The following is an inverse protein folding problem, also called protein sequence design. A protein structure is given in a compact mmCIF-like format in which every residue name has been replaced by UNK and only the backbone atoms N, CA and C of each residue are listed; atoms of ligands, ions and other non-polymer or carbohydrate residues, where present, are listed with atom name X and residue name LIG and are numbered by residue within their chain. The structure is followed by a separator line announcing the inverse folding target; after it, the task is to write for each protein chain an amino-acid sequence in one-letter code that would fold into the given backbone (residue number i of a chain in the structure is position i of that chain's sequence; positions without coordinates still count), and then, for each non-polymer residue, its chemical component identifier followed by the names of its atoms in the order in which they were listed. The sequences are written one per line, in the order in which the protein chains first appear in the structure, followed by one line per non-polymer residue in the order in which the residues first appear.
data_IF_304804620923
#
_entry.id   IF_304804620923
#
_cell.length_a   1.000
_cell.length_b   1.000
_cell.length_c   1.000
_cell.angle_alpha   90.00
_cell.angle_beta   90.00
_cell.angle_gamma   90.00
#
_symmetry.space_group_name_H-M   'P 1'
#
loop_
_entity.id
_entity.type
_entity.pdbx_description
1 polymer ?
#
# COMPACT_ATOMS: atom_id res chain seq x y z
N UNK A 1 -25.67 47.98 -69.48
CA UNK A 1 -24.82 47.48 -69.00
C UNK A 1 -23.67 47.22 -69.45
N UNK A 2 -22.43 48.07 -68.89
CA UNK A 2 -21.36 47.08 -69.05
C UNK A 2 -20.07 47.19 -67.52
N UNK A 3 -20.23 47.05 -66.59
CA UNK A 3 -19.14 47.13 -65.86
C UNK A 3 -17.93 46.67 -66.19
N UNK A 4 -16.74 47.70 -66.11
CA UNK A 4 -15.50 47.09 -66.20
C UNK A 4 -14.49 47.07 -64.74
N UNK A 5 -14.95 45.37 -64.22
CA UNK A 5 -14.14 45.18 -62.88
C UNK A 5 -12.33 45.46 -62.99
N UNK A 6 -12.15 45.84 -61.61
CA UNK A 6 -10.97 46.30 -61.39
C UNK A 6 -10.23 45.07 -60.75
N UNK A 7 -8.93 44.91 -60.97
CA UNK A 7 -8.30 43.69 -61.04
C UNK A 7 -7.74 42.95 -59.09
N UNK A 8 -8.05 41.96 -59.14
CA UNK A 8 -7.56 41.49 -57.62
C UNK A 8 -6.52 40.99 -57.03
N UNK A 9 -5.19 41.61 -57.90
CA UNK A 9 -3.87 41.23 -58.27
C UNK A 9 -2.90 41.78 -56.32
N UNK A 10 -3.46 42.49 -55.89
CA UNK A 10 -2.81 43.43 -55.47
C UNK A 10 -3.22 42.51 -53.66
N UNK A 11 -4.33 42.59 -53.60
CA UNK A 11 -4.45 41.91 -52.16
C UNK A 11 -3.94 40.35 -51.43
N UNK A 12 -3.98 39.67 -52.73
CA UNK A 12 -3.31 38.29 -52.71
C UNK A 12 -1.39 38.49 -52.16
N UNK A 13 -0.81 40.07 -52.57
CA UNK A 13 0.74 39.97 -52.44
C UNK A 13 1.07 40.07 -50.90
N UNK A 14 -0.07 41.44 -49.89
CA UNK A 14 -0.19 41.91 -49.04
C UNK A 14 -0.99 41.01 -47.88
N UNK A 15 -1.12 39.82 -48.39
CA UNK A 15 -2.29 38.71 -47.56
C UNK A 15 -0.72 37.65 -47.28
N UNK A 16 0.23 37.18 -48.18
CA UNK A 16 1.35 36.72 -48.41
C UNK A 16 2.57 37.27 -47.59
N UNK A 17 2.73 38.16 -47.96
CA UNK A 17 3.79 39.05 -47.02
C UNK A 17 3.44 39.26 -45.42
N UNK A 18 1.95 39.30 -45.44
CA UNK A 18 1.23 38.88 -43.96
C UNK A 18 1.68 37.69 -43.06
N UNK A 19 1.68 36.49 -43.78
CA UNK A 19 1.54 35.57 -43.47
C UNK A 19 3.14 35.04 -43.09
N UNK A 20 4.03 35.74 -43.90
CA UNK A 20 5.62 35.81 -43.92
C UNK A 20 6.34 36.02 -42.32
N UNK A 21 5.68 37.39 -42.23
CA UNK A 21 6.17 37.82 -40.88
C UNK A 21 5.29 37.39 -39.58
N UNK A 22 4.13 36.81 -40.15
CA UNK A 22 3.39 35.83 -38.47
C UNK A 22 4.55 34.84 -38.39
N UNK A 23 4.86 33.81 -39.49
CA UNK A 23 5.26 32.26 -39.36
C UNK A 23 7.32 32.91 -38.66
N UNK A 24 7.17 34.21 -39.55
CA UNK A 24 8.77 34.19 -38.55
C UNK A 24 9.02 34.86 -37.18
N UNK A 25 7.67 35.62 -36.67
CA UNK A 25 7.52 36.36 -35.27
C UNK A 25 7.12 34.81 -34.74
N UNK A 26 6.50 33.69 -35.02
CA UNK A 26 6.41 32.13 -34.47
C UNK A 26 7.83 31.34 -33.86
N UNK A 27 8.37 31.26 -35.11
CA UNK A 27 10.13 31.32 -35.26
C UNK A 27 10.94 31.42 -34.26
N UNK A 28 11.15 33.02 -34.24
CA UNK A 28 11.40 33.80 -33.46
C UNK A 28 10.70 33.20 -31.63
N UNK A 29 9.60 32.97 -31.66
CA UNK A 29 8.89 32.66 -30.42
C UNK A 29 9.49 31.41 -29.96
N UNK A 30 9.86 30.47 -30.77
CA UNK A 30 9.94 28.60 -30.67
C UNK A 30 11.39 29.27 -30.50
N UNK A 31 12.54 30.01 -30.84
CA UNK A 31 13.52 29.87 -30.51
C UNK A 31 13.85 30.58 -29.19
N UNK A 32 13.37 31.81 -28.70
CA UNK A 32 13.39 31.71 -27.13
C UNK A 32 12.98 31.29 -26.30
N UNK A 33 11.92 30.55 -26.93
CA UNK A 33 11.29 29.36 -25.92
C UNK A 33 12.44 28.55 -25.68
N UNK A 34 12.89 27.75 -26.65
CA UNK A 34 14.26 26.61 -26.68
C UNK A 34 15.28 27.19 -25.45
N UNK A 35 15.84 28.79 -26.03
CA UNK A 35 17.14 29.42 -25.37
C UNK A 35 16.51 29.44 -23.75
N UNK A 36 15.09 30.00 -23.28
CA UNK A 36 14.83 29.91 -21.64
C UNK A 36 14.95 28.35 -21.51
N UNK A 37 14.56 27.33 -22.08
CA UNK A 37 14.52 26.15 -21.60
C UNK A 37 16.27 25.65 -21.40
N UNK A 38 16.76 26.02 -22.52
CA UNK A 38 18.47 25.54 -22.40
C UNK A 38 19.38 26.15 -21.20
N UNK A 39 18.52 27.70 -20.39
CA UNK A 39 19.51 28.59 -19.81
C UNK A 39 18.70 27.97 -18.47
N UNK A 40 17.60 27.54 -18.20
CA UNK A 40 16.96 26.52 -17.23
C UNK A 40 17.36 25.57 -16.81
N UNK A 41 17.54 24.81 -17.77
CA UNK A 41 17.98 23.20 -17.53
C UNK A 41 19.04 23.14 -16.89
N UNK A 42 20.85 23.81 -16.89
CA UNK A 42 21.59 23.68 -16.03
C UNK A 42 21.05 23.74 -14.54
N UNK A 43 20.63 24.63 -14.45
CA UNK A 43 20.09 25.17 -12.51
C UNK A 43 19.35 24.09 -12.20
N UNK A 44 17.93 23.23 -13.27
CA UNK A 44 17.17 22.33 -12.83
C UNK A 44 17.92 20.81 -12.57
N UNK A 45 19.35 20.74 -13.21
CA UNK A 45 20.16 19.78 -12.98
C UNK A 45 21.32 19.81 -12.05
N UNK A 46 21.95 21.27 -11.95
CA UNK A 46 22.24 21.10 -10.82
C UNK A 46 21.49 21.15 -9.53
N UNK A 47 20.46 21.62 -9.05
CA UNK A 47 19.57 21.71 -7.66
C UNK A 47 19.04 20.17 -8.01
N UNK A 48 19.21 19.30 -9.00
CA UNK A 48 19.32 17.69 -8.80
C UNK A 48 20.34 17.32 -8.23
N UNK A 49 21.74 17.54 -8.56
CA UNK A 49 22.66 17.10 -8.24
C UNK A 49 22.95 17.19 -6.85
N UNK A 50 23.15 18.78 -6.77
CA UNK A 50 23.11 18.70 -5.02
C UNK A 50 22.28 17.87 -4.64
N UNK A 51 20.88 17.91 -4.60
CA UNK A 51 20.11 16.76 -4.24
C UNK A 51 20.65 15.33 -3.77
N UNK A 52 21.94 14.84 -4.92
CA UNK A 52 22.69 13.75 -4.88
C UNK A 52 23.75 13.80 -4.10
N UNK A 53 24.32 14.82 -4.01
CA UNK A 53 25.74 15.25 -3.09
C UNK A 53 25.52 15.03 -1.39
N UNK A 54 24.68 14.37 -1.12
CA UNK A 54 23.81 13.94 0.47
C UNK A 54 23.69 12.29 -0.25
N UNK A 55 24.31 11.20 -0.15
CA UNK A 55 23.61 9.92 -0.17
C UNK A 55 22.67 9.78 1.18
N UNK A 56 21.36 10.09 0.74
CA UNK A 56 20.35 9.90 0.97
C UNK A 56 19.92 8.40 0.99
N UNK A 57 19.86 7.41 1.94
CA UNK A 57 19.37 6.56 1.91
C UNK A 57 17.96 6.21 1.36
N UNK A 58 17.34 5.69 0.28
CA UNK A 58 16.09 5.42 0.06
C UNK A 58 15.51 4.98 1.34
N UNK A 59 14.17 5.14 1.75
CA UNK A 59 13.73 4.65 2.70
C UNK A 59 12.17 3.58 2.81
N UNK A 60 11.66 3.07 3.79
CA UNK A 60 10.85 2.16 3.66
C UNK A 60 9.76 2.85 4.81
N UNK A 61 8.90 3.40 4.37
CA UNK A 61 7.11 3.73 5.08
C UNK A 61 6.57 2.45 5.08
N UNK A 62 6.39 2.69 7.09
CA UNK A 62 5.40 1.80 7.38
C UNK A 62 4.14 2.46 7.91
N UNK A 63 3.31 1.92 6.99
CA UNK A 63 1.81 2.09 7.28
C UNK A 63 1.22 1.51 8.23
N UNK A 64 0.79 1.92 9.01
CA UNK A 64 -0.03 1.31 10.08
C UNK A 64 -1.24 1.69 10.45
N UNK A 65 -2.12 0.52 10.34
CA UNK A 65 -3.46 0.60 10.48
C UNK A 65 -3.78 0.17 11.80
N UNK A 66 -4.41 1.05 12.77
CA UNK A 66 -4.99 0.63 14.05
C UNK A 66 -6.23 1.18 14.46
N UNK A 67 -6.78 0.39 15.50
CA UNK A 67 -8.33 1.08 16.24
C UNK A 67 -8.27 2.41 16.42
N UNK A 68 -6.87 2.03 18.07
CA UNK A 68 -6.68 2.89 18.55
C UNK A 68 -5.45 3.36 19.17
N UNK A 69 -4.60 2.56 19.68
CA UNK A 69 -3.03 2.35 20.25
C UNK A 69 -2.44 1.33 19.82
N UNK A 70 -1.23 1.35 19.38
CA UNK A 70 -0.37 0.32 19.03
C UNK A 70 0.16 -0.49 20.31
N UNK A 71 -0.60 -1.92 20.24
CA UNK A 71 -0.16 -2.51 21.71
C UNK A 71 1.30 -3.01 21.34
N UNK A 72 1.76 -3.27 20.66
CA UNK A 72 2.85 -4.15 20.09
C UNK A 72 4.22 -2.86 19.64
N UNK A 73 3.96 -1.63 20.67
CA UNK A 73 4.77 -0.69 20.17
C UNK A 73 5.95 -0.71 20.57
N UNK A 74 6.36 -1.41 21.51
CA UNK A 74 7.47 -2.15 22.00
C UNK A 74 8.56 -3.15 21.53
N UNK A 75 7.55 -3.82 20.67
CA UNK A 75 8.54 -4.74 19.89
C UNK A 75 9.05 -3.95 18.45
N UNK A 76 8.28 -2.82 17.90
CA UNK A 76 8.32 -1.48 16.50
C UNK A 76 9.38 -1.32 17.50
N UNK A 77 9.65 -0.67 18.38
CA UNK A 77 10.74 0.63 19.02
C UNK A 77 11.83 -0.37 19.11
N UNK A 78 11.78 -1.77 19.69
CA UNK A 78 13.11 -2.55 19.31
C UNK A 78 13.26 -2.66 17.72
N UNK A 79 12.58 -3.04 17.26
CA UNK A 79 13.05 -2.79 15.48
C UNK A 79 13.73 -2.14 14.99
N UNK A 80 13.06 -0.81 15.58
CA UNK A 80 13.22 0.70 14.69
C UNK A 80 14.84 1.23 15.00
N UNK A 81 14.83 0.42 16.30
CA UNK A 81 16.21 1.33 17.39
C UNK A 81 17.41 1.36 16.42
N UNK A 82 18.26 2.92 15.72
CA UNK A 82 19.31 3.14 15.60
C UNK A 82 19.38 3.20 13.77
N UNK A 83 17.84 2.81 13.54
CA UNK A 83 17.92 3.18 12.15
C UNK A 83 16.74 3.94 11.28
N UNK A 84 17.16 5.63 12.07
CA UNK A 84 15.93 6.44 11.69
C UNK A 84 16.42 7.08 10.80
N UNK A 85 17.33 6.72 9.99
CA UNK A 85 17.52 7.43 8.36
C UNK A 85 16.84 6.32 7.75
N UNK A 86 16.22 5.55 7.81
CA UNK A 86 15.90 4.72 6.75
C UNK A 86 14.60 3.91 7.08
N UNK A 87 13.90 4.68 7.31
CA UNK A 87 12.60 5.08 7.53
C UNK A 87 11.64 5.83 7.73
N UNK A 88 10.23 5.56 7.49
CA UNK A 88 9.28 6.59 8.11
C UNK A 88 8.39 5.98 8.88
N UNK A 89 7.18 6.57 9.47
CA UNK A 89 6.32 5.77 10.47
C UNK A 89 5.04 6.87 10.30
N UNK A 90 3.92 6.84 9.71
CA UNK A 90 2.88 6.89 9.05
C UNK A 90 1.59 6.03 10.26
N UNK A 91 0.60 6.73 11.39
CA UNK A 91 -0.36 5.63 11.67
C UNK A 91 -1.72 6.34 10.99
N UNK A 92 -3.09 5.39 10.81
CA UNK A 92 -3.85 5.59 11.09
C UNK A 92 -4.93 5.17 11.91
N UNK A 93 -5.56 5.97 12.75
CA UNK A 93 -5.96 5.73 13.81
C UNK A 93 -7.58 6.22 13.51
N UNK A 94 -8.66 5.56 14.28
CA UNK A 94 -9.90 6.24 14.90
C UNK A 94 -9.76 7.87 14.73
N UNK A 95 -10.63 8.69 14.18
CA UNK A 95 -11.08 9.72 14.57
C UNK A 95 -10.63 10.48 16.00
N UNK A 96 -10.10 11.29 15.90
CA UNK A 96 -9.36 12.29 17.14
C UNK A 96 -8.91 11.33 18.52
N UNK A 97 -8.14 10.22 17.76
CA UNK A 97 -7.15 9.69 18.39
C UNK A 97 -5.96 10.49 18.61
N UNK A 98 -4.94 10.71 18.98
CA UNK A 98 -3.63 11.66 19.09
C UNK A 98 -2.58 9.99 19.59
N UNK A 99 -1.69 10.00 19.16
CA UNK A 99 0.13 10.02 19.34
C UNK A 99 0.71 10.71 20.16
N UNK A 100 0.59 10.45 21.70
CA UNK A 100 1.21 11.66 22.47
C UNK A 100 2.04 10.98 23.11
N UNK A 101 2.70 11.79 24.24
CA UNK A 101 3.35 10.89 25.21
C UNK A 101 2.37 10.42 26.40
N UNK A 102 1.08 10.55 26.60
CA UNK A 102 0.15 10.27 27.13
C UNK A 102 -0.69 9.08 26.73
N UNK A 103 -0.17 8.66 25.48
CA UNK A 103 -1.30 7.55 24.94
C UNK A 103 -0.31 6.48 24.10
N UNK A 104 1.06 6.89 24.17
CA UNK A 104 2.45 5.89 23.53
C UNK A 104 3.98 6.34 24.63
N UNK A 105 4.02 4.78 24.73
CA UNK A 105 5.44 5.35 24.82
C UNK A 105 6.80 5.60 24.58
N UNK A 106 6.85 4.54 22.99
CA UNK A 106 7.45 4.62 21.73
C UNK A 106 7.59 6.09 21.16
N UNK A 107 8.96 6.54 20.99
CA UNK A 107 9.66 7.93 20.47
C UNK A 107 9.32 7.50 18.95
N UNK A 108 9.01 6.11 18.59
CA UNK A 108 9.21 6.42 17.05
C UNK A 108 7.73 6.35 16.62
N UNK A 109 6.58 6.32 16.97
CA UNK A 109 5.09 6.26 17.10
C UNK A 109 4.70 7.87 17.21
N UNK A 110 5.17 8.59 18.22
CA UNK A 110 5.12 9.57 18.27
C UNK A 110 4.35 10.68 17.32
N UNK A 111 3.49 11.32 17.65
CA UNK A 111 2.87 12.74 16.60
C UNK A 111 2.77 11.85 15.20
N UNK A 112 2.35 10.38 15.06
CA UNK A 112 3.18 9.86 13.51
C UNK A 112 1.45 9.57 13.37
N UNK A 113 0.52 10.28 14.21
CA UNK A 113 -0.91 9.28 13.26
C UNK A 113 -1.24 10.84 11.97
N UNK A 114 -1.65 10.33 11.19
CA UNK A 114 -2.68 11.10 10.40
C UNK A 114 -3.46 12.29 10.74
N UNK A 115 -3.59 13.25 9.75
CA UNK A 115 -4.76 14.21 10.54
C UNK A 115 -6.15 14.63 10.02
N UNK A 116 -5.94 13.02 8.95
CA UNK A 116 -7.39 13.33 8.01
C UNK A 116 -7.83 11.45 8.03
N UNK A 117 -7.90 10.77 9.31
CA UNK A 117 -8.38 9.67 9.07
C UNK A 117 -9.56 9.84 9.44
N UNK A 118 -10.21 8.71 9.23
CA UNK A 118 -12.00 8.07 8.90
C UNK A 118 -11.83 7.56 9.73
N UNK A 119 -12.97 7.00 10.16
CA UNK A 119 -13.96 5.70 10.71
C UNK A 119 -14.00 4.59 9.74
N UNK A 120 -13.05 3.43 9.89
CA UNK A 120 -13.32 2.41 9.92
C UNK A 120 -13.88 1.06 10.20
N UNK A 121 -14.52 0.70 9.37
CA UNK A 121 -15.51 -0.34 9.06
C UNK A 121 -14.87 -1.61 8.85
N UNK A 122 -15.14 -3.07 9.13
CA UNK A 122 -14.29 -4.79 8.33
C UNK A 122 -15.56 -5.18 7.49
N UNK A 123 -14.44 -5.04 6.39
CA UNK A 123 -15.39 -5.34 4.82
C UNK A 123 -16.35 -4.89 4.60
N UNK A 124 -15.90 -2.96 4.41
CA UNK A 124 -16.36 -1.93 3.87
C UNK A 124 -15.18 -1.11 3.00
N UNK A 125 -15.66 -0.22 1.97
CA UNK A 125 -14.06 0.78 1.39
C UNK A 125 -13.63 1.75 2.43
N UNK A 126 -14.46 1.76 3.60
CA UNK A 126 -13.40 2.64 4.18
C UNK A 126 -12.24 2.15 4.69
N UNK A 127 -11.77 0.73 4.89
CA UNK A 127 -10.56 0.21 5.06
C UNK A 127 -9.46 0.34 4.01
N UNK A 128 -9.69 0.92 2.93
CA UNK A 128 -8.95 1.26 1.56
C UNK A 128 -9.05 2.65 1.36
N UNK A 129 -10.30 3.52 1.65
CA UNK A 129 -9.95 4.75 2.24
C UNK A 129 -8.75 5.15 3.45
N UNK A 130 -8.56 4.41 4.25
CA UNK A 130 -7.83 4.74 4.97
C UNK A 130 -6.29 3.78 4.78
N UNK A 131 -6.16 3.16 3.87
CA UNK A 131 -5.01 2.73 2.97
C UNK A 131 -4.67 4.00 1.95
N UNK A 132 -5.15 4.15 1.37
CA UNK A 132 -5.11 5.51 0.42
C UNK A 132 -4.35 7.00 1.21
N UNK A 133 -5.23 7.01 2.39
CA UNK A 133 -4.76 8.11 3.39
C UNK A 133 -3.06 8.10 3.52
N UNK A 134 -3.03 6.80 4.45
CA UNK A 134 -1.87 6.72 4.25
C UNK A 134 -0.70 6.34 3.65
N UNK A 135 -1.16 6.36 2.45
CA UNK A 135 -0.06 6.37 1.08
C UNK A 135 -0.23 8.03 0.96
N UNK A 136 -1.27 8.87 0.58
CA UNK A 136 -1.00 9.91 0.29
C UNK A 136 0.13 10.25 1.09
N UNK A 137 -0.25 10.48 2.71
CA UNK A 137 1.04 11.06 3.62
C UNK A 137 2.13 10.86 3.00
N UNK A 138 2.40 9.68 3.07
CA UNK A 138 3.61 8.81 2.86
C UNK A 138 4.07 9.20 1.48
N UNK A 139 3.66 9.64 0.52
CA UNK A 139 4.40 9.51 -0.86
C UNK A 139 4.41 11.00 -0.53
N UNK A 140 4.38 11.93 0.09
CA UNK A 140 4.63 13.42 0.34
C UNK A 140 6.62 13.37 0.66
N UNK A 141 7.05 12.60 1.82
CA UNK A 141 8.18 12.23 1.53
C UNK A 141 9.30 11.53 0.23
N UNK A 142 9.97 12.70 -0.61
CA UNK A 142 10.29 11.72 -1.70
C UNK A 142 11.58 11.19 -1.66
N UNK A 143 11.99 10.55 -0.22
CA UNK A 143 13.10 9.72 -0.06
C UNK A 143 12.23 8.02 0.38
N UNK A 144 10.50 8.05 0.27
CA UNK A 144 9.76 6.59 1.13
C UNK A 144 9.86 6.33 -0.78
N UNK A 145 10.79 4.64 -0.96
CA UNK A 145 10.29 4.23 -1.69
C UNK A 145 9.75 2.91 -1.90
N UNK A 146 9.68 2.31 -0.74
CA UNK A 146 8.58 0.64 -0.70
C UNK A 146 7.39 1.63 0.85
N UNK A 147 6.78 1.02 0.57
CA UNK A 147 5.18 1.19 1.53
C UNK A 147 4.65 -0.08 1.61
N UNK A 148 4.56 -0.35 3.03
CA UNK A 148 4.66 -1.39 3.91
C UNK A 148 3.58 -1.29 4.43
N UNK A 149 2.50 -1.74 4.51
CA UNK A 149 1.40 -1.64 5.32
C UNK A 149 0.96 -3.21 6.39
N UNK A 150 0.95 -2.97 7.42
CA UNK A 150 1.05 -3.55 8.71
C UNK A 150 -0.19 -3.54 9.86
N UNK A 151 -0.74 -4.29 10.64
CA UNK A 151 -1.81 -3.99 11.78
C UNK A 151 -1.05 -3.99 13.08
N UNK A 152 -1.63 -3.03 13.64
CA UNK A 152 -1.48 -2.56 15.49
C UNK A 152 -1.35 -4.47 15.85
N UNK A 153 -1.68 -5.58 15.13
CA UNK A 153 -1.31 -6.63 15.82
C UNK A 153 -0.24 -7.52 14.76
N UNK A 154 0.42 -6.87 14.02
CA UNK A 154 1.64 -7.52 13.45
C UNK A 154 3.04 -7.20 13.98
N UNK A 155 3.66 -8.15 13.88
CA UNK A 155 5.29 -8.06 14.47
C UNK A 155 6.33 -8.46 13.48
N UNK A 156 7.15 -7.66 13.30
CA UNK A 156 8.87 -7.97 12.43
C UNK A 156 9.15 -9.52 13.28
N UNK A 157 9.44 -10.24 11.80
CA UNK A 157 10.41 -11.64 12.73
C UNK A 157 11.95 -11.37 12.43
N UNK A 158 12.15 -10.66 11.85
CA UNK A 158 13.58 -10.37 11.70
C UNK A 158 13.91 -9.00 11.95
N UNK A 159 15.43 -8.75 12.19
CA UNK A 159 15.90 -7.19 12.54
C UNK A 159 15.47 -6.12 11.27
N UNK A 160 15.91 -5.09 11.01
CA UNK A 160 15.65 -4.13 10.32
C UNK A 160 16.20 -4.70 8.98
N UNK A 161 17.65 -4.29 9.98
CA UNK A 161 18.67 -4.54 8.41
C UNK A 161 18.59 -5.60 7.22
N UNK A 162 18.02 -6.92 7.56
CA UNK A 162 17.74 -7.59 6.83
C UNK A 162 16.26 -7.17 6.52
N UNK A 163 15.19 -7.10 7.16
CA UNK A 163 13.85 -6.95 6.14
C UNK A 163 13.92 -5.73 5.34
N UNK A 164 15.13 -4.87 5.76
CA UNK A 164 15.28 -3.50 4.63
C UNK A 164 15.83 -4.00 3.41
N UNK A 165 16.86 -4.94 3.48
CA UNK A 165 17.71 -5.52 2.47
C UNK A 165 16.73 -6.13 1.71
N UNK A 166 15.97 -7.06 2.77
CA UNK A 166 15.09 -8.14 1.65
C UNK A 166 14.17 -6.86 0.74
N UNK A 167 13.06 -6.49 1.11
CA UNK A 167 12.20 -5.64 0.66
C UNK A 167 13.34 -4.70 -0.32
N UNK A 168 13.96 -3.97 -0.14
CA UNK A 168 14.93 -3.08 -1.19
C UNK A 168 15.34 -3.54 -2.53
N UNK A 169 15.62 -4.94 -2.27
CA UNK A 169 16.59 -6.07 -3.04
C UNK A 169 15.78 -6.02 -4.48
N UNK A 170 14.82 -5.93 -4.35
CA UNK A 170 13.56 -6.46 -5.69
C UNK A 170 13.06 -4.56 -6.45
N UNK A 171 12.72 -4.49 -7.67
CA UNK A 171 12.14 -3.99 -8.41
C UNK A 171 10.92 -3.69 -8.16
N UNK A 172 9.98 -4.97 -7.62
CA UNK A 172 8.84 -5.39 -7.49
C UNK A 172 7.61 -5.25 -6.27
N UNK A 173 6.92 -5.22 -6.57
CA UNK A 173 5.85 -4.55 -5.18
C UNK A 173 5.75 -6.30 -4.88
N UNK A 174 5.26 -6.45 -3.46
CA UNK A 174 4.76 -7.86 -2.82
C UNK A 174 3.40 -7.74 -2.73
N UNK A 175 2.52 -8.24 -3.56
CA UNK A 175 1.39 -8.25 -3.73
C UNK A 175 0.44 -9.89 -3.68
N UNK A 176 0.07 -10.31 -2.57
CA UNK A 176 -0.64 -11.31 -3.14
C UNK A 176 -1.65 -11.19 -4.21
N UNK A 177 -1.67 -11.87 -5.09
CA UNK A 177 -3.08 -11.64 -6.13
C UNK A 177 -3.06 -13.09 -6.61
N UNK A 178 -4.21 -13.47 -6.96
CA UNK A 178 -4.44 -14.52 -7.69
C UNK A 178 -6.38 -14.27 -8.03
N UNK A 179 -6.72 -15.06 -8.46
CA UNK A 179 -8.07 -15.73 -9.22
C UNK A 179 -8.87 -16.28 -8.55
N UNK A 180 -10.19 -15.09 -7.79
CA UNK A 180 -10.67 -15.80 -6.88
C UNK A 180 -12.01 -16.80 -7.89
N UNK A 181 -11.66 -17.99 -7.72
CA UNK A 181 -12.51 -19.47 -8.19
C UNK A 181 -13.46 -19.52 -7.61
N UNK A 182 -13.55 -19.52 -6.25
CA UNK A 182 -14.20 -20.35 -5.38
C UNK A 182 -15.19 -19.51 -4.73
N UNK A 183 -15.30 -18.56 -4.62
CA UNK A 183 -15.66 -17.92 -3.34
C UNK A 183 -17.38 -16.61 -3.71
N UNK A 184 -17.50 -16.21 -5.10
CA UNK A 184 -18.48 -15.54 -5.55
C UNK A 184 -18.30 -14.41 -5.45
N UNK A 185 -17.47 -13.71 -4.94
CA UNK A 185 -17.14 -12.70 -4.26
C UNK A 185 -17.04 -11.57 -5.49
N UNK A 186 -17.41 -11.79 -6.68
CA UNK A 186 -17.21 -10.69 -7.50
C UNK A 186 -19.09 -10.74 -7.52
N UNK A 187 -19.30 -9.06 -7.97
CA UNK A 187 -20.67 -8.25 -8.32
C UNK A 187 -20.63 -8.38 -9.11
N UNK A 188 -21.72 -8.54 -10.50
CA UNK A 188 -21.61 -8.50 -11.63
C UNK A 188 -21.97 -6.57 -12.20
N UNK A 189 -22.38 -6.00 -10.90
CA UNK A 189 -22.61 -4.78 -11.45
C UNK A 189 -21.36 -3.61 -11.17
N UNK A 190 -20.46 -4.43 -10.99
CA UNK A 190 -18.70 -3.89 -11.10
C UNK A 190 -18.55 -3.95 -12.72
N UNK A 191 -19.46 -4.99 -13.96
CA UNK A 191 -18.72 -4.75 -14.99
C UNK A 191 -19.59 -3.78 -15.50
N UNK A 192 -19.58 -2.92 -17.19
CA UNK A 192 -18.29 -3.47 -17.72
C UNK A 192 -16.51 -2.61 -17.04
N UNK A 193 -16.84 -1.49 -15.55
CA UNK A 193 -15.61 -0.59 -15.33
C UNK A 193 -14.62 -1.53 -14.47
N UNK A 194 -14.73 -2.78 -13.92
CA UNK A 194 -13.86 -3.80 -13.36
C UNK A 194 -14.12 -5.03 -14.22
N UNK A 195 -13.81 -5.40 -15.12
CA UNK A 195 -14.57 -6.93 -15.68
C UNK A 195 -13.98 -7.68 -14.49
N UNK A 196 -14.52 -8.88 -14.99
CA UNK A 196 -14.39 -9.91 -13.73
C UNK A 196 -13.00 -10.92 -13.83
N UNK A 197 -12.37 -10.63 -15.68
CA UNK A 197 -11.23 -11.26 -15.99
C UNK A 197 -9.92 -10.39 -15.13
N UNK A 198 -10.14 -9.09 -14.46
CA UNK A 198 -9.26 -8.17 -13.53
C UNK A 198 -9.32 -8.79 -12.63
N UNK A 199 -10.53 -9.60 -12.04
CA UNK A 199 -10.93 -9.90 -10.58
C UNK A 199 -10.15 -9.98 -9.81
N UNK A 200 -9.07 -10.10 -8.84
CA UNK A 200 -8.22 -10.77 -8.18
C UNK A 200 -8.33 -10.56 -6.88
N UNK A 201 -7.65 -11.56 -5.58
CA UNK A 201 -8.29 -12.09 -4.72
C UNK A 201 -6.66 -11.29 -4.14
N UNK A 202 -6.70 -11.46 -3.01
CA UNK A 202 -5.38 -11.52 -2.35
C UNK A 202 -5.38 -11.23 -0.43
N UNK A 203 -4.01 -11.67 -0.30
CA UNK A 203 -3.81 -10.69 0.99
C UNK A 203 -4.12 -8.92 1.43
N UNK A 204 -4.74 -8.15 1.96
CA UNK A 204 -4.88 -6.85 2.53
C UNK A 204 -3.30 -6.36 2.53
N UNK A 205 -2.56 -7.06 3.28
CA UNK A 205 -0.86 -6.73 4.01
C UNK A 205 0.23 -7.11 2.71
N UNK A 206 -0.07 -5.80 1.51
CA UNK A 206 0.81 -5.13 0.68
C UNK A 206 1.93 -4.42 0.71
N UNK A 207 3.42 -4.80 0.04
CA UNK A 207 4.31 -3.68 0.01
C UNK A 207 4.47 -3.39 -1.47
N UNK A 208 4.18 -1.72 -1.60
CA UNK A 208 4.31 -1.49 -2.75
C UNK A 208 5.34 -0.67 -2.98
N UNK A 209 5.94 -0.38 -4.21
CA UNK A 209 6.69 0.57 -4.87
C UNK A 209 6.40 1.76 -4.77
N UNK A 210 7.10 2.90 -5.22
CA UNK A 210 6.76 4.43 -5.06
C UNK A 210 5.36 4.25 -6.27
N UNK A 211 5.77 3.91 -7.70
CA UNK A 211 5.19 3.76 -8.60
C UNK A 211 3.49 3.41 -8.28
N UNK A 212 3.63 2.25 -7.61
CA UNK A 212 2.23 1.40 -7.29
C UNK A 212 1.79 1.96 -6.34
N UNK A 213 2.07 2.57 -5.23
CA UNK A 213 1.52 3.63 -4.48
C UNK A 213 0.92 4.66 -5.03
N UNK A 214 2.00 5.34 -6.10
CA UNK A 214 0.89 6.39 -6.63
C UNK A 214 -0.43 6.19 -7.50
N UNK A 215 -0.39 4.76 -8.54
CA UNK A 215 -1.39 4.44 -8.55
C UNK A 215 -2.58 4.10 -7.77
N UNK A 216 -2.06 3.80 -6.52
CA UNK A 216 -3.49 3.67 -6.21
C UNK A 216 -4.15 4.86 -5.07
N UNK A 217 -3.34 5.95 -5.06
CA UNK A 217 -3.74 7.04 -4.55
C UNK A 217 -4.59 7.67 -6.04
N UNK A 218 -3.92 7.95 -7.04
CA UNK A 218 -4.68 8.72 -7.77
C UNK A 218 -6.07 7.69 -8.93
N UNK A 219 -6.08 6.75 -8.49
CA UNK A 219 -7.18 5.80 -8.78
C UNK A 219 -8.57 6.72 -8.26
N UNK A 220 -9.10 6.89 -9.27
CA UNK A 220 -10.50 7.77 -9.59
C UNK A 220 -11.78 6.42 -10.15
N UNK A 221 -11.55 5.34 -10.34
CA UNK A 221 -12.03 4.43 -10.89
C UNK A 221 -12.82 2.93 -10.45
N UNK A 222 -11.57 2.45 -10.04
CA UNK A 222 -11.84 0.97 -9.09
C UNK A 222 -12.29 0.85 -8.04
N UNK A 223 -11.39 2.77 -6.96
CA UNK A 223 -11.99 2.81 -6.24
C UNK A 223 -13.62 3.55 -5.72
N UNK A 224 -14.19 3.94 -6.52
CA UNK A 224 -15.80 4.21 -6.59
C UNK A 224 -16.57 2.93 -6.68
N UNK A 225 -16.16 2.32 -7.34
CA UNK A 225 -16.67 0.76 -7.70
C UNK A 225 -17.07 -0.10 -6.60
N UNK A 226 -15.91 -0.31 -5.48
CA UNK A 226 -15.95 -0.85 -4.35
C UNK A 226 -16.34 -0.68 -3.38
N UNK A 227 -16.47 1.14 -3.37
CA UNK A 227 -17.19 1.56 -2.32
C UNK A 227 -18.74 1.42 -2.61
N UNK A 228 -19.45 1.36 -3.98
CA UNK A 228 -20.84 0.84 -4.01
C UNK A 228 -21.12 -0.16 -4.38
N UNK A 229 -20.72 -1.40 -4.71
CA UNK A 229 -20.76 -2.50 -4.95
C UNK A 229 -20.17 -3.86 -4.05
N UNK A 230 -18.99 -3.65 -3.45
CA UNK A 230 -18.18 -4.34 -2.76
C UNK A 230 -18.14 -4.02 -0.87
N UNK A 231 -19.32 -4.54 -0.42
CA UNK A 231 -19.29 -5.10 0.50
C UNK A 231 -19.59 -6.01 1.28
N UNK A 232 -19.16 -6.25 2.45
CA UNK A 232 -19.61 -7.87 3.45
C UNK A 232 -20.85 -8.03 3.39
N UNK A 233 -21.52 -9.01 3.46
CA UNK A 233 -22.96 -9.56 3.73
C UNK A 233 -23.26 -8.85 5.27
N UNK A 234 -24.15 -8.34 5.78
CA UNK A 234 -24.75 -8.15 7.36
C UNK A 234 -24.79 -9.09 7.80
N UNK A 235 -24.23 -9.33 8.93
CA UNK A 235 -24.08 -10.64 9.82
C UNK A 235 -25.22 -10.73 10.40
N UNK A 236 -25.73 -11.46 11.44
CA UNK A 236 -27.00 -11.94 12.11
C UNK A 236 -26.80 -10.74 13.42
N UNK A 237 -25.36 -10.37 13.49
CA UNK A 237 -25.19 -10.32 15.22
C UNK A 237 -25.05 -8.21 14.73
N UNK A 238 -25.19 -7.66 13.57
CA UNK A 238 -25.02 -6.38 13.39
C UNK A 238 -26.41 -5.79 13.01
N UNK A 239 -27.41 -6.50 13.03
CA UNK A 239 -29.05 -5.90 12.47
C UNK A 239 -29.33 -4.53 12.68
N UNK A 240 -28.95 -3.99 14.15
CA UNK A 240 -29.40 -3.32 14.76
C UNK A 240 -28.51 -1.86 13.89
N UNK A 241 -27.00 -1.83 13.15
CA UNK A 241 -26.64 -0.80 12.73
C UNK A 241 -27.29 -0.72 10.65
N UNK A 242 -27.83 -1.82 10.10
CA UNK A 242 -28.57 -1.55 9.35
C UNK A 242 -29.65 -2.27 9.06
N UNK A 243 -30.47 -1.84 8.61
CA UNK A 243 -31.84 -2.11 8.35
C UNK A 243 -31.65 -3.15 6.74
N UNK A 244 -32.30 -4.31 7.15
CA UNK A 244 -32.19 -5.46 6.22
C UNK A 244 -32.45 -5.33 4.74
N UNK A 245 -31.82 -5.74 3.98
CA UNK A 245 -32.43 -5.24 2.71
C UNK A 245 -33.53 -6.32 2.59
N UNK A 246 -34.30 -5.48 1.62
CA UNK A 246 -35.52 -5.94 1.24
C UNK A 246 -35.45 -7.72 0.23
N UNK A 247 -33.95 -7.57 0.07
CA UNK A 247 -33.91 -9.03 -0.80
C UNK A 247 -32.31 -9.25 -0.50
N UNK A 248 -32.16 -10.43 0.54
CA UNK A 248 -30.78 -10.70 0.91
C UNK A 248 -30.28 -11.47 -0.07
N UNK A 249 -30.52 -11.89 -1.36
CA UNK A 249 -30.48 -12.49 -2.15
C UNK A 249 -29.24 -11.71 -3.07
N UNK A 250 -29.50 -10.92 -3.57
CA UNK A 250 -29.03 -9.59 -3.88
C UNK A 250 -27.58 -9.08 -2.93
N UNK A 251 -27.51 -9.39 -1.94
CA UNK A 251 -26.20 -9.01 -0.91
C UNK A 251 -25.20 -9.82 -1.50
N UNK A 252 -24.16 -9.08 -2.61
CA UNK A 252 -22.69 -9.68 -2.87
C UNK A 252 -21.68 -9.94 -1.30
N UNK A 253 -21.13 -11.00 -0.78
CA UNK A 253 -20.12 -11.37 -0.04
C UNK A 253 -19.00 -10.83 -0.75
N UNK A 254 -18.60 -9.27 -0.22
CA UNK A 254 -17.37 -9.06 -1.09
C UNK A 254 -16.23 -8.35 0.31
N UNK A 255 -15.02 -8.26 0.17
CA UNK A 255 -14.12 -8.14 1.67
C UNK A 255 -13.28 -6.80 0.70
N UNK A 256 -13.44 -5.47 0.71
CA UNK A 256 -12.80 -4.83 -0.18
C UNK A 256 -11.44 -4.65 -0.12
N UNK A 257 -10.57 -5.22 1.17
CA UNK A 257 -9.23 -4.82 1.47
C UNK A 257 -8.58 -6.19 0.52
N UNK A 258 -9.29 -6.85 0.89
CA UNK A 258 -8.37 -8.36 0.24
C UNK A 258 -8.85 -8.36 -1.30
N UNK A 259 -9.33 -7.50 -1.87
CA UNK A 259 -9.27 -7.36 -3.83
C UNK A 259 -8.84 -6.07 -4.21
N UNK A 260 -9.23 -4.90 -3.68
CA UNK A 260 -9.01 -3.75 -4.46
C UNK A 260 -7.25 -3.51 -5.10
N UNK A 261 -6.41 -3.91 -4.19
CA UNK A 261 -4.93 -3.56 -4.32
C UNK A 261 -4.81 -4.43 -5.84
N UNK A 262 -4.91 -5.82 -5.34
CA UNK A 262 -4.32 -6.60 -6.84
C UNK A 262 -5.34 -6.53 -8.27
N UNK A 263 -6.81 -6.23 -8.02
CA UNK A 263 -7.34 -5.62 -8.81
C UNK A 263 -7.48 -4.44 -10.05
N UNK A 264 -7.24 -3.38 -9.30
CA UNK A 264 -6.42 -2.10 -9.72
C UNK A 264 -5.28 -2.59 -10.32
N UNK A 265 -4.23 -2.99 -9.80
CA UNK A 265 -3.00 -3.36 -10.17
C UNK A 265 -2.88 -4.61 -11.64
N UNK A 266 -3.85 -5.40 -11.40
CA UNK A 266 -4.63 -6.16 -12.85
C UNK A 266 -5.05 -5.39 -13.84
N UNK A 267 -6.33 -4.35 -13.62
CA UNK A 267 -6.32 -3.83 -14.30
C UNK A 267 -6.09 -2.74 -15.17
N UNK A 268 -4.91 -2.29 -14.07
CA UNK A 268 -3.64 -0.98 -14.99
C UNK A 268 -2.70 -2.29 -15.61
N UNK A 269 -2.76 -3.29 -15.95
CA UNK A 269 -1.33 -3.99 -16.73
C UNK A 269 -0.54 -4.22 -15.61
N UNK A 270 -0.39 -4.08 -14.51
CA UNK A 270 1.02 -4.13 -13.69
C UNK A 270 1.08 -5.35 -13.14
N UNK A 271 0.51 -7.17 -13.56
CA UNK A 271 0.70 -7.82 -13.16
C UNK A 271 2.24 -8.14 -13.18
N UNK A 272 2.80 -7.74 -14.08
CA UNK A 272 4.13 -8.50 -14.00
C UNK A 272 4.81 -7.48 -13.48
N UNK A 273 4.78 -6.59 -12.98
CA UNK A 273 5.39 -6.08 -12.11
C UNK A 273 5.40 -6.38 -10.56
N UNK A 274 4.86 -7.32 -10.12
CA UNK A 274 4.82 -7.54 -8.81
C UNK A 274 5.07 -9.16 -8.58
N UNK A 275 5.68 -9.46 -7.48
CA UNK A 275 5.43 -10.99 -6.71
C UNK A 275 4.57 -10.99 -6.06
N UNK A 276 3.85 -12.05 -6.79
CA UNK A 276 2.32 -12.12 -6.10
C UNK A 276 2.43 -13.31 -4.63
N UNK A 277 2.80 -12.80 -3.82
CA UNK A 277 2.76 -12.99 -2.54
C UNK A 277 3.05 -11.97 -1.56
N UNK A 278 2.44 -11.95 -0.48
CA UNK A 278 2.64 -11.43 0.73
C UNK A 278 4.03 -11.83 1.18
N UNK A 279 4.37 -10.69 2.01
CA UNK A 279 5.47 -10.50 3.10
C UNK A 279 5.21 -11.28 4.61
N UNK A 280 3.77 -10.87 4.87
CA UNK A 280 3.12 -11.00 6.48
C UNK A 280 2.41 -12.40 6.46
N UNK A 281 2.83 -12.92 7.15
CA UNK A 281 2.26 -14.37 7.58
C UNK A 281 0.81 -14.70 7.86
N UNK A 282 -0.15 -15.11 7.93
CA UNK A 282 -1.20 -15.17 8.55
C UNK A 282 -1.69 -16.56 8.65
N UNK A 283 -1.75 -17.17 10.11
CA UNK A 283 -2.53 -18.33 10.39
C UNK A 283 -3.68 -18.70 10.15
N UNK A 284 -4.28 -19.06 9.05
CA UNK A 284 -6.13 -19.57 8.97
C UNK A 284 -5.98 -20.62 9.67
N UNK A 285 -6.39 -20.94 10.05
CA UNK A 285 -7.26 -22.28 11.51
C UNK A 285 -8.38 -22.36 11.46
N UNK A 286 -9.17 -23.03 10.64
CA UNK A 286 -10.90 -22.55 10.12
C UNK A 286 -11.75 -23.40 11.69
N UNK A 287 -11.01 -23.71 12.35
CA UNK A 287 -10.94 -24.12 14.11
C UNK A 287 -10.28 -23.40 15.60
N UNK A 288 -9.56 -21.87 14.37
CA UNK A 288 -9.46 -21.09 15.84
C UNK A 288 -10.55 -20.61 16.48
N UNK A 289 -11.59 -20.26 16.00
CA UNK A 289 -12.80 -19.71 16.26
C UNK A 289 -13.93 -20.20 17.32
N UNK A 290 -14.01 -20.02 18.14
CA UNK A 290 -14.99 -20.75 19.87
C UNK A 290 -16.18 -20.06 18.88
N UNK A 291 -16.55 -19.11 18.34
CA UNK A 291 -18.00 -19.01 18.00
C UNK A 291 -18.01 -19.60 15.68
N UNK A 292 -19.02 -20.25 15.92
CA UNK A 292 -19.18 -20.99 14.88
C UNK A 292 -19.47 -19.79 14.13
N UNK A 293 -19.76 -18.65 13.81
CA UNK A 293 -20.29 -18.09 12.43
C UNK A 293 -18.70 -17.26 12.24
N UNK A 294 -18.54 -17.09 13.01
CA UNK A 294 -16.89 -16.06 13.21
C UNK A 294 -15.58 -16.97 12.08
N UNK A 295 -15.56 -18.45 12.41
CA UNK A 295 -14.66 -19.45 12.05
C UNK A 295 -14.92 -18.73 10.39
N UNK A 296 -13.02 -18.71 10.21
CA UNK A 296 -12.72 -18.59 8.62
C UNK A 296 -12.60 -17.02 8.37
N UNK A 297 -12.95 -16.28 9.03
CA UNK A 297 -12.97 -14.94 8.90
C UNK A 297 -12.19 -14.01 9.58
N UNK A 298 -11.20 -14.17 10.29
CA UNK A 298 -9.91 -13.56 11.17
C UNK A 298 -9.21 -15.04 11.05
N UNK A 299 -7.80 -14.57 11.23
CA UNK A 299 -6.53 -15.85 11.26
C UNK A 299 -6.53 -15.94 12.76
N UNK A 300 -5.73 -16.82 12.82
CA UNK A 300 -5.37 -17.11 14.29
C UNK A 300 -4.63 -15.87 15.38
N UNK A 301 -5.22 -15.49 16.40
CA UNK A 301 -4.03 -14.94 17.24
C UNK A 301 -3.52 -15.42 18.39
N UNK A 302 -2.13 -15.30 18.34
CA UNK A 302 -1.16 -16.23 19.22
C UNK A 302 -1.13 -15.29 20.75
N UNK A 303 -1.28 -16.05 21.49
CA UNK A 303 -1.16 -15.67 22.74
C UNK A 303 -0.07 -16.10 23.67
N UNK A 304 0.26 -15.94 24.64
CA UNK A 304 1.32 -15.90 25.68
C UNK A 304 2.23 -17.69 25.44
N UNK A 305 1.36 -18.60 25.48
CA UNK A 305 1.28 -20.04 24.71
C UNK A 305 2.34 -20.46 24.09
N UNK A 306 1.29 -19.95 22.59
CA UNK A 306 1.42 -19.74 21.53
C UNK A 306 3.28 -19.24 20.55
N UNK A 307 3.31 -18.72 21.49
CA UNK A 307 4.40 -17.37 20.66
C UNK A 307 5.86 -18.04 21.62
N UNK A 308 6.48 -19.36 21.20
CA UNK A 308 7.45 -19.83 21.44
C UNK A 308 8.42 -19.54 20.08
N UNK A 309 10.01 -19.95 20.56
CA UNK A 309 10.76 -20.00 19.37
C UNK A 309 11.01 -20.89 18.51
N UNK A 310 9.66 -22.24 18.61
CA UNK A 310 9.54 -22.63 17.71
C UNK A 310 8.92 -22.37 16.54
N UNK A 311 7.52 -21.76 17.28
CA UNK A 311 6.25 -21.24 16.15
C UNK A 311 7.33 -20.14 15.64
N UNK A 312 8.34 -19.25 16.09
CA UNK A 312 8.79 -18.11 14.79
C UNK A 312 9.80 -19.15 13.79
N UNK A 313 10.04 -19.85 14.62
CA UNK A 313 11.38 -20.59 13.54
C UNK A 313 10.41 -21.45 12.56
N UNK A 314 9.50 -21.81 12.47
CA UNK A 314 8.09 -22.98 11.66
C UNK A 314 8.12 -21.58 10.60
N UNK A 315 7.65 -20.48 10.95
CA UNK A 315 7.20 -19.37 10.09
C UNK A 315 8.48 -19.07 9.46
N UNK A 316 9.30 -18.81 9.97
CA UNK A 316 11.05 -18.60 9.04
C UNK A 316 11.35 -19.80 8.21
N UNK A 317 10.95 -20.95 8.19
CA UNK A 317 11.56 -22.18 7.11
C UNK A 317 10.41 -21.94 6.22
N UNK A 318 9.30 -21.31 5.96
CA UNK A 318 8.72 -20.81 4.91
C UNK A 318 9.20 -20.75 3.95
N UNK A 319 9.71 -21.18 2.51
CA UNK A 319 10.14 -21.34 1.54
C UNK A 319 9.73 -21.17 0.02
N UNK A 320 8.32 -21.48 0.36
CA UNK A 320 7.34 -21.17 -0.49
C UNK A 320 5.91 -21.23 -0.37
N UNK A 321 5.18 -20.31 -1.22
CA UNK A 321 4.17 -20.68 -1.06
C UNK A 321 2.87 -21.07 -2.10
N UNK A 322 1.68 -21.69 -1.51
CA UNK A 322 0.85 -22.67 -2.68
C UNK A 322 -0.28 -21.80 -2.68
N UNK A 323 -0.77 -21.67 -4.12
CA UNK A 323 -2.10 -21.40 -4.06
C UNK A 323 -2.84 -21.98 -5.20
N UNK A 324 -3.80 -22.73 -4.13
CA UNK A 324 -4.56 -24.17 -4.70
C UNK A 324 -5.56 -23.63 -6.15
N UNK A 325 -5.88 -22.60 -5.84
CA UNK A 325 -7.05 -21.70 -6.82
C UNK A 325 -6.32 -21.71 -8.10
N UNK A 326 -5.12 -21.82 -8.41
CA UNK A 326 -4.19 -21.47 -9.73
C UNK A 326 -3.13 -22.95 -9.75
N UNK A 327 -3.12 -24.07 -8.57
CA UNK A 327 -2.34 -24.76 -9.19
C UNK A 327 -0.94 -24.49 -9.09
N UNK A 328 -0.33 -23.26 -8.29
CA UNK A 328 0.59 -22.66 -8.74
C UNK A 328 1.47 -22.40 -7.07
N UNK A 329 3.26 -23.08 -7.29
CA UNK A 329 3.68 -22.86 -6.49
C UNK A 329 4.69 -21.74 -6.55
N UNK A 330 4.52 -20.74 -5.29
CA UNK A 330 5.55 -19.76 -5.45
C UNK A 330 6.53 -19.39 -4.50
N UNK A 331 7.75 -20.01 -5.22
CA UNK A 331 9.24 -20.36 -4.67
C UNK A 331 9.73 -18.68 -4.09
N UNK A 332 10.02 -18.51 -2.62
CA UNK A 332 10.63 -17.24 -2.17
C UNK A 332 11.88 -17.22 -2.77
N UNK A 333 12.17 -15.64 -3.00
CA UNK A 333 14.05 -15.43 -3.15
C UNK A 333 14.04 -14.01 -3.16
N UNK A 334 15.30 -13.98 -2.55
CA UNK A 334 15.91 -12.45 -2.43
C UNK A 334 17.19 -12.40 -3.23
N UNK A 335 17.65 -11.55 -4.04
CA UNK A 335 18.79 -11.18 -4.77
C UNK A 335 18.92 -12.50 -5.73
N UNK A 336 18.13 -12.99 -6.09
CA UNK A 336 18.35 -14.26 -6.81
C UNK A 336 18.22 -15.59 -6.37
N UNK A 337 18.26 -15.50 -4.90
CA UNK A 337 18.53 -17.04 -4.01
C UNK A 337 17.78 -17.55 -3.23
N UNK A 338 17.02 -18.52 -3.14
CA UNK A 338 16.18 -19.32 -1.92
C UNK A 338 16.04 -18.21 -0.80
N UNK A 339 15.45 -17.55 -0.18
CA UNK A 339 15.31 -16.98 0.97
C UNK A 339 13.64 -17.10 1.69
N UNK A 340 13.46 -17.00 3.07
CA UNK A 340 12.11 -17.22 3.39
C UNK A 340 11.02 -16.22 3.11
N UNK A 341 9.84 -16.78 2.57
CA UNK A 341 8.35 -15.91 2.48
C UNK A 341 8.40 -14.66 3.38
N UNK A 342 8.40 -14.69 4.53
CA UNK A 342 7.75 -13.67 5.60
C UNK A 342 8.74 -13.19 5.88
N UNK A 343 8.42 -11.49 6.55
CA UNK A 343 9.21 -11.05 7.15
C UNK A 343 8.56 -10.18 8.08
N UNK A 344 6.80 -10.02 8.30
CA UNK A 344 6.39 -10.22 9.04
C UNK A 344 5.01 -11.12 9.78
N UNK A 345 4.57 -11.44 10.94
CA UNK A 345 3.79 -12.58 11.84
C UNK A 345 2.69 -11.70 11.89
N UNK A 346 1.45 -12.08 11.77
CA UNK A 346 -0.02 -11.91 12.84
C UNK A 346 -0.76 -12.57 12.69
N UNK A 347 -1.67 -12.71 13.96
CA UNK A 347 -2.34 -11.95 14.74
C UNK A 347 -1.18 -11.87 16.33
N UNK A 348 -0.60 -11.19 16.65
CA UNK A 348 -0.23 -11.49 18.22
C UNK A 348 -1.04 -10.48 19.37
N UNK A 349 -1.07 -11.21 20.73
CA UNK A 349 -1.08 -10.47 21.57
C UNK A 349 -0.24 -9.74 21.86
N UNK A 350 -0.66 -8.54 23.03
CA UNK A 350 0.76 -7.82 24.32
C UNK A 350 1.25 -9.11 24.81
N UNK A 351 0.73 -9.89 25.41
CA UNK A 351 1.98 -10.70 26.05
C UNK A 351 2.98 -11.42 25.14
N UNK A 352 1.96 -12.02 24.25
CA UNK A 352 2.74 -12.82 23.23
C UNK A 352 3.80 -12.09 22.38
N UNK A 353 3.92 -10.88 21.63
CA UNK A 353 4.68 -10.08 21.32
C UNK A 353 5.84 -9.87 22.29
N UNK A 354 5.86 -9.46 23.66
CA UNK A 354 6.82 -9.34 24.85
C UNK A 354 7.56 -10.96 25.29
N UNK A 355 6.80 -11.72 25.13
CA UNK A 355 7.31 -12.97 25.44
C UNK A 355 8.85 -13.38 24.18
N UNK A 356 7.71 -12.81 23.28
CA UNK A 356 9.09 -13.49 21.98
C UNK A 356 10.13 -12.11 21.99
N UNK A 357 10.13 -11.21 22.32
CA UNK A 357 11.21 -10.19 22.30
C UNK A 357 12.09 -10.83 23.40
N UNK A 358 11.82 -10.60 24.56
CA UNK A 358 12.29 -11.44 26.01
C UNK A 358 13.40 -12.20 25.91
N UNK A 359 12.76 -13.27 24.47
CA UNK A 359 13.55 -14.54 23.94
C UNK A 359 14.35 -14.21 23.23
N UNK A 360 14.51 -12.81 22.78
CA UNK A 360 15.51 -12.16 21.40
C UNK A 360 15.32 -13.40 20.51
N UNK A 361 13.83 -13.71 20.04
CA UNK A 361 13.59 -14.12 19.05
C UNK A 361 13.48 -13.45 17.47
N UNK A 362 13.12 -12.44 17.38
CA UNK A 362 12.85 -11.48 16.51
C UNK A 362 13.88 -10.90 15.92
N UNK A 363 14.75 -10.80 16.31
CA UNK A 363 16.36 -10.24 16.02
C UNK A 363 16.43 -8.61 16.03
N UNK A 364 15.32 -8.18 17.17
CA UNK A 364 15.12 -6.79 17.86
C UNK A 364 15.62 -7.29 19.09
N UNK A 365 16.62 -6.79 20.13
CA UNK A 365 17.12 -6.57 21.16
C UNK A 365 16.52 -5.46 22.25
N UNK A 366 16.04 -5.91 23.25
CA UNK A 366 15.80 -4.96 24.43
C UNK A 366 17.53 -4.16 24.53
N UNK A 367 16.95 -2.74 24.91
CA UNK A 367 18.55 -2.33 25.22
C UNK A 367 18.44 -2.50 26.74
N UNK A 368 19.76 -2.70 27.01
CA UNK A 368 19.84 -3.06 28.51
C UNK A 368 19.52 -1.55 29.07
N UNK A 369 18.78 -1.59 30.32
CA UNK A 369 18.58 -0.26 31.27
C UNK A 369 19.86 0.06 31.89
N UNK A 370 20.05 1.68 31.15
CA UNK A 370 21.17 2.10 31.85
C UNK A 370 20.97 2.06 33.08
N UNK A 371 21.21 1.22 34.49
CA UNK A 371 21.26 1.95 35.63
C UNK A 371 22.18 2.96 35.55
N UNK A 372 21.73 4.36 36.27
CA UNK A 372 22.48 5.46 36.47
C UNK A 372 21.72 5.86 37.66
#
# INVERSE_FOLDING_TARGET
MSAMKRKPVQQKSQIRWKRKVLAALLVLLCFASLVLMETQYPQVVSLSSLRHRFIVKPKIAFLFIARNRLPLDMVWDAFFKGEENRFSVYVHSRPGFLLNKGTTRSACFLNRQVNDSIQVDWGEATMIEAERILLRHALTDPYNERFVFVSDSCIPIYNFSYTYDYIMSTSTSFVDSFADTKEGRYNPKMDPVISVYNWRKGSQWVVLTRKHAGVVVNDTTVFPMFQQHCKRKSLLEFWRDRPFPADPAKEHNCIPDEHYVQTLLAQEGFEGEITRRSLTYSAWDLSASKDRERRGWHPVTYKFSDATPVLIKSIKDIDNINYETENRREWCSSKGKPAPCFLFARKFTRPAALHLLNLSVLGARRGAKSET
#
